data_IF_404203810536
#
_entry.id   IF_404203810536
#
_cell.length_a   1.000
_cell.length_b   1.000
_cell.length_c   1.000
_cell.angle_alpha   90.00
_cell.angle_beta   90.00
_cell.angle_gamma   90.00
#
_symmetry.space_group_name_H-M   'P 1'
#
loop_
_entity.id
_entity.type
_entity.pdbx_description
1 polymer ?
#
# COMPACT_ATOMS: atom_id res chain seq x y z
N UNK A 1 -6.89 14.13 -20.41
CA UNK A 1 -7.28 13.29 -19.69
C UNK A 1 -6.16 14.27 -17.97
N UNK A 2 -7.03 14.27 -17.13
CA UNK A 2 -6.35 15.20 -16.19
C UNK A 2 -5.16 14.35 -15.59
N UNK A 3 -4.50 14.79 -14.26
CA UNK A 3 -3.50 13.95 -13.07
C UNK A 3 -4.00 15.18 -12.47
N UNK A 4 -4.46 14.46 -11.51
CA UNK A 4 -4.07 15.29 -10.03
C UNK A 4 -2.64 15.27 -9.06
N UNK A 5 -2.43 15.90 -8.39
CA UNK A 5 -1.17 15.44 -7.33
C UNK A 5 -1.77 15.95 -6.14
N UNK A 6 -1.64 15.37 -5.21
CA UNK A 6 -1.76 15.42 -3.45
C UNK A 6 -0.42 15.32 -2.94
N UNK A 7 -0.28 15.62 -1.43
CA UNK A 7 0.52 15.61 -0.75
C UNK A 7 -0.22 15.23 0.57
N UNK A 8 0.10 14.23 1.02
CA UNK A 8 0.14 14.09 2.64
C UNK A 8 1.33 14.10 3.36
N UNK A 9 1.13 14.51 4.76
CA UNK A 9 2.22 14.35 5.90
C UNK A 9 2.38 13.90 6.83
N UNK A 10 2.74 12.68 7.53
CA UNK A 10 2.38 12.01 8.82
C UNK A 10 3.45 12.06 9.91
N UNK A 11 3.57 12.48 11.01
CA UNK A 11 4.06 12.56 12.08
C UNK A 11 4.24 11.30 12.99
N UNK A 12 5.18 10.51 13.14
CA UNK A 12 5.57 9.05 13.93
C UNK A 12 6.72 9.50 14.58
N UNK A 13 6.53 8.58 15.89
CA UNK A 13 7.41 8.73 16.80
C UNK A 13 8.47 7.86 16.57
N UNK A 14 8.59 6.79 16.00
CA UNK A 14 8.90 5.82 15.30
C UNK A 14 10.37 6.04 14.56
N UNK A 15 11.78 6.07 14.33
CA UNK A 15 12.53 6.56 13.83
C UNK A 15 12.43 6.16 12.29
N UNK A 16 13.62 6.91 11.74
CA UNK A 16 12.52 7.13 9.73
C UNK A 16 13.19 5.27 9.01
N UNK A 17 14.75 4.92 9.91
CA UNK A 17 14.88 3.83 9.46
C UNK A 17 13.96 2.52 9.81
N UNK A 18 13.28 2.65 11.03
CA UNK A 18 12.48 1.47 11.20
C UNK A 18 11.37 1.44 10.97
N UNK A 19 10.76 2.61 10.77
CA UNK A 19 9.34 2.78 9.82
C UNK A 19 9.47 2.30 8.46
N UNK A 20 10.33 2.89 7.82
CA UNK A 20 10.89 2.28 6.26
C UNK A 20 10.55 0.55 6.54
N UNK A 21 11.76 0.07 6.92
CA UNK A 21 11.69 -0.76 7.08
C UNK A 21 10.28 -1.84 6.91
N UNK A 22 9.29 -1.60 8.14
CA UNK A 22 7.99 -1.94 8.56
C UNK A 22 7.15 -1.98 7.62
N UNK A 23 7.62 -0.53 6.50
CA UNK A 23 6.63 -0.28 5.45
C UNK A 23 7.15 -0.83 4.16
N UNK A 24 7.97 -0.59 3.98
CA UNK A 24 8.60 -1.65 2.64
C UNK A 24 9.19 -2.66 2.52
N UNK A 25 9.72 -3.30 3.55
CA UNK A 25 10.28 -4.76 3.29
C UNK A 25 9.24 -5.47 4.13
N UNK A 26 8.87 -5.35 5.39
CA UNK A 26 7.75 -6.11 6.59
C UNK A 26 6.85 -5.61 6.39
N UNK A 27 6.25 -4.96 5.46
CA UNK A 27 4.20 -4.83 5.37
C UNK A 27 3.27 -6.10 5.25
N UNK A 28 4.05 -7.05 4.36
CA UNK A 28 3.23 -8.10 4.72
C UNK A 28 2.36 -8.79 5.88
N UNK A 29 3.34 -8.45 7.05
CA UNK A 29 3.80 -8.69 8.17
C UNK A 29 3.06 -8.13 9.25
N UNK A 30 3.45 -6.65 9.04
CA UNK A 30 3.34 -5.43 10.20
C UNK A 30 2.26 -4.96 9.67
N UNK A 31 1.77 -4.75 8.89
CA UNK A 31 0.28 -3.86 8.42
C UNK A 31 -0.78 -4.63 8.79
N UNK A 32 -0.89 -5.66 8.17
CA UNK A 32 -2.17 -6.40 9.24
C UNK A 32 -2.12 -6.36 10.26
N UNK A 33 -1.18 -6.40 11.12
CA UNK A 33 -1.27 -6.28 12.77
C UNK A 33 -2.00 -5.10 13.06
N UNK A 34 -1.56 -3.95 12.45
CA UNK A 34 -1.39 -2.81 12.90
C UNK A 34 -2.62 -1.93 12.45
N UNK A 35 -3.32 -1.89 11.17
CA UNK A 35 -3.87 -1.58 10.58
C UNK A 35 -5.41 -2.24 10.53
N UNK A 36 -6.44 -2.32 11.72
CA UNK A 36 -7.46 -3.33 11.69
C UNK A 36 -8.30 -3.77 10.25
N UNK A 37 -8.46 -2.70 9.42
CA UNK A 37 -9.24 -2.71 8.34
C UNK A 37 -8.45 -3.80 7.11
N UNK A 38 -6.75 -4.08 7.13
CA UNK A 38 -6.27 -4.78 6.24
C UNK A 38 -5.82 -6.24 6.92
N UNK A 39 -6.83 -6.66 6.25
CA UNK A 39 -6.81 -8.44 6.28
C UNK A 39 -5.76 -9.20 6.34
N UNK A 40 -5.04 -9.11 5.09
CA UNK A 40 -4.68 -9.78 4.66
C UNK A 40 -3.23 -8.80 3.46
N UNK A 41 -1.47 -9.13 2.97
CA UNK A 41 -0.98 -8.40 1.98
C UNK A 41 -0.03 -9.81 1.36
N UNK A 42 -0.59 -9.80 0.30
CA UNK A 42 0.02 -11.34 -0.10
C UNK A 42 0.88 -10.55 -1.39
N UNK A 43 2.23 -11.03 -1.99
CA UNK A 43 2.55 -11.00 -3.09
C UNK A 43 2.15 -11.83 -3.90
N UNK A 44 1.45 -11.37 -5.57
CA UNK A 44 0.73 -12.35 -6.28
C UNK A 44 1.53 -12.49 -7.68
N UNK A 45 2.78 -11.51 -7.73
CA UNK A 45 3.90 -11.80 -8.52
C UNK A 45 4.86 -11.00 -8.05
N UNK A 46 6.28 -11.52 -8.80
CA UNK A 46 7.85 -11.00 -8.21
C UNK A 46 8.01 -11.70 -6.71
N UNK A 47 9.54 -10.53 -6.67
CA UNK A 47 10.41 -11.31 -5.60
C UNK A 47 9.86 -10.59 -4.20
N UNK A 48 9.01 -9.34 -4.40
CA UNK A 48 9.01 -8.28 -3.32
C UNK A 48 10.19 -7.09 -3.99
N UNK A 49 10.91 -6.56 -4.96
CA UNK A 49 11.44 -5.93 -5.59
C UNK A 49 10.42 -4.72 -6.27
N UNK A 50 11.04 -3.72 -7.58
CA UNK A 50 10.42 -3.27 -8.66
C UNK A 50 9.86 -4.23 -9.26
N UNK A 51 8.38 -4.26 -9.55
CA UNK A 51 7.52 -4.65 -10.43
C UNK A 51 7.15 -5.77 -9.47
N UNK A 52 6.92 -5.95 -8.52
CA UNK A 52 6.23 -7.18 -7.42
C UNK A 52 4.63 -6.26 -7.38
N UNK A 53 3.63 -7.39 -7.81
CA UNK A 53 2.37 -6.91 -7.34
C UNK A 53 1.71 -7.42 -5.84
N UNK A 54 1.60 -6.89 -5.25
CA UNK A 54 0.86 -7.08 -4.15
C UNK A 54 -0.63 -6.98 -3.81
N UNK A 55 -0.95 -7.74 -3.37
CA UNK A 55 -2.88 -7.52 -3.42
C UNK A 55 -3.18 -7.50 -1.54
N UNK A 56 -3.83 -6.35 -1.45
CA UNK A 56 -3.88 -5.84 -0.59
C UNK A 56 -5.32 -6.05 0.26
N UNK A 57 -6.18 -6.90 1.03
CA UNK A 57 -7.55 -7.92 1.20
C UNK A 57 -8.00 -6.61 2.33
N UNK A 58 -8.63 -6.03 2.24
CA UNK A 58 -9.48 -5.24 3.04
C UNK A 58 -10.69 -5.53 3.60
N UNK A 59 -11.04 -5.45 5.10
CA UNK A 59 -12.38 -5.45 5.08
C UNK A 59 -12.91 -3.68 5.26
N UNK A 60 -13.98 -3.23 5.01
CA UNK A 60 -14.54 -2.26 5.07
C UNK A 60 -16.21 -2.27 4.86
N UNK A 61 -16.97 -1.99 6.24
CA UNK A 61 -18.03 -2.35 5.98
C UNK A 61 -19.03 -3.80 6.37
N UNK A 62 -18.31 -4.50 6.91
CA UNK A 62 -18.30 -6.08 6.18
C UNK A 62 -18.45 -6.66 4.90
N UNK A 63 -17.73 -5.78 4.27
CA UNK A 63 -17.43 -6.55 2.60
C UNK A 63 -15.85 -6.64 2.53
N UNK A 64 -16.01 -7.78 2.24
CA UNK A 64 -14.21 -7.89 1.98
C UNK A 64 -14.00 -7.72 0.51
N UNK A 65 -12.93 -6.64 0.42
CA UNK A 65 -12.52 -6.03 -1.24
C UNK A 65 -11.15 -5.79 -1.12
N UNK A 66 -10.26 -5.80 -2.00
CA UNK A 66 -8.99 -5.68 -2.43
C UNK A 66 -8.65 -4.77 -3.10
N UNK A 67 -7.01 -4.13 -3.07
CA UNK A 67 -6.71 -3.88 -3.88
C UNK A 67 -5.11 -4.02 -4.45
N UNK A 68 -4.74 -3.41 -5.92
CA UNK A 68 -3.37 -4.12 -6.08
C UNK A 68 -2.42 -2.87 -5.95
N UNK A 69 -1.48 -3.39 -5.28
CA UNK A 69 -0.38 -2.39 -5.31
C UNK A 69 0.94 -3.07 -6.36
N UNK A 70 1.32 -2.24 -7.51
CA UNK A 70 2.57 -2.67 -7.83
C UNK A 70 3.58 -1.66 -7.25
N UNK A 71 4.80 -2.36 -7.18
CA UNK A 71 6.60 -1.83 -6.61
C UNK A 71 6.68 -1.33 -7.56
N UNK A 72 6.73 0.08 -7.99
CA UNK A 72 7.99 0.82 -9.18
C UNK A 72 8.99 1.00 -8.73
N UNK A 73 9.53 1.56 -7.65
CA UNK A 73 10.73 1.81 -6.89
C UNK A 73 11.05 1.53 -5.59
N UNK A 74 12.42 0.92 -5.32
CA UNK A 74 12.47 1.11 -3.88
C UNK A 74 13.74 1.96 -3.45
N UNK A 75 14.21 2.54 -2.91
CA UNK A 75 15.65 3.51 -2.57
C UNK A 75 15.70 3.58 -1.20
N UNK A 76 16.20 2.68 -0.35
CA UNK A 76 17.01 2.37 0.79
C UNK A 76 17.56 3.40 1.66
N UNK A 77 18.61 3.80 0.36
CA UNK A 77 19.30 5.08 0.88
C UNK A 77 18.47 6.28 1.45
N UNK A 78 17.49 6.47 0.33
CA UNK A 78 16.83 7.74 0.90
C UNK A 78 15.45 7.26 1.06
N UNK A 79 15.10 6.50 2.02
CA UNK A 79 14.03 5.92 2.17
C UNK A 79 12.96 5.87 1.85
N UNK A 80 12.77 5.88 -0.02
CA UNK A 80 11.90 6.04 -0.62
C UNK A 80 11.48 4.25 -0.87
N UNK A 81 10.37 4.44 -1.36
CA UNK A 81 9.28 3.29 -1.55
C UNK A 81 7.89 3.85 -2.75
N UNK A 82 8.25 3.63 -3.79
CA UNK A 82 6.94 4.32 -4.60
C UNK A 82 6.27 2.95 -5.45
N UNK A 83 5.07 3.31 -5.58
CA UNK A 83 3.91 2.11 -6.29
C UNK A 83 3.36 3.05 -6.68
N UNK A 84 2.58 2.12 -7.55
CA UNK A 84 1.05 2.42 -8.07
C UNK A 84 -0.10 1.66 -7.83
N UNK A 85 -1.02 1.74 -7.62
CA UNK A 85 -2.28 1.33 -7.48
C UNK A 85 -2.96 0.77 -8.96
N UNK A 86 -2.87 -0.66 -9.50
CA UNK A 86 -3.06 -0.81 -10.61
C UNK A 86 -4.47 -1.62 -10.89
N UNK A 87 -5.60 -1.87 -10.14
CA UNK A 87 -6.95 -2.19 -9.89
C UNK A 87 -7.26 -2.53 -8.72
N UNK A 88 -8.32 -3.50 -8.62
CA UNK A 88 -8.84 -4.12 -7.43
C UNK A 88 -10.34 -3.47 -6.69
N UNK A 89 -11.20 -4.07 -6.56
CA UNK A 89 -12.62 -4.06 -6.24
C UNK A 89 -12.68 -2.84 -5.08
N UNK A 90 -11.58 -2.30 -4.48
CA UNK A 90 -11.68 -1.24 -3.51
C UNK A 90 -11.15 -0.39 -3.99
N UNK A 91 -10.72 0.32 -5.09
CA UNK A 91 -10.53 1.24 -5.62
C UNK A 91 -11.68 2.07 -6.38
N UNK A 92 -12.74 1.07 -7.16
CA UNK A 92 -13.84 1.14 -7.80
C UNK A 92 -14.68 1.90 -6.55
N UNK A 93 -14.42 1.79 -5.62
CA UNK A 93 -15.28 2.34 -4.19
C UNK A 93 -15.27 3.87 -4.27
N UNK A 94 -13.90 3.45 -3.80
CA UNK A 94 -13.19 5.17 -3.75
C UNK A 94 -13.64 5.82 -4.81
N UNK A 95 -13.37 5.67 -6.16
CA UNK A 95 -13.96 6.46 -7.40
C UNK A 95 -15.56 7.26 -7.27
N UNK A 96 -16.46 6.23 -6.35
CA UNK A 96 -17.67 6.12 -6.39
C UNK A 96 -18.36 7.26 -5.26
N UNK A 97 -17.39 7.79 -4.30
CA UNK A 97 -17.41 8.91 -3.32
C UNK A 97 -16.96 10.13 -3.43
N UNK A 98 -16.80 10.59 -4.73
CA UNK A 98 -15.69 11.36 -5.18
C UNK A 98 -16.93 12.47 -6.29
N UNK A 99 -17.31 11.84 -6.37
CA UNK A 99 -18.99 12.52 -7.42
C UNK A 99 -20.50 12.26 -6.95
#
# INVERSE_FOLDING_TARGET
MGVFTFEDEHISTVAPAKLYKAFAKDSDTIIPKVVEAIQSIEIIEGNGGPGTIKKLTVLEGGKSMYVLHKVEAIDEANLGYNYSLIGGSGLEHYKKNQI
#
